data_IF_781167915575
#
_entry.id   IF_781167915575
#
_cell.length_a   1.000
_cell.length_b   1.000
_cell.length_c   1.000
_cell.angle_alpha   90.00
_cell.angle_beta   90.00
_cell.angle_gamma   90.00
#
_symmetry.space_group_name_H-M   'P 1'
#
loop_
_entity.id
_entity.type
_entity.pdbx_description
1 polymer ?
#
# COMPACT_ATOMS: atom_id res chain seq x y z
N UNK A 1 -31.54 -4.24 -5.71
CA UNK A 1 -31.31 -2.86 -6.33
C UNK A 1 -30.48 -3.03 -7.32
N UNK A 2 -30.69 -2.73 -8.45
CA UNK A 2 -29.91 -3.02 -10.04
C UNK A 2 -29.06 -2.12 -9.96
N UNK A 3 -27.61 -2.15 -9.62
CA UNK A 3 -26.67 -1.48 -10.29
C UNK A 3 -26.46 -1.04 -11.41
N UNK A 4 -26.01 -0.41 -12.18
CA UNK A 4 -26.02 0.46 -13.23
C UNK A 4 -24.17 0.07 -13.44
N UNK A 5 -23.66 -0.99 -13.24
CA UNK A 5 -22.02 -1.59 -13.82
C UNK A 5 -21.40 -0.61 -14.94
N UNK A 6 -22.23 -0.21 -15.87
CA UNK A 6 -21.62 0.39 -17.27
C UNK A 6 -21.19 1.99 -16.53
N UNK A 7 -22.19 2.51 -15.71
CA UNK A 7 -21.74 3.61 -15.25
C UNK A 7 -20.73 3.39 -13.78
N UNK A 8 -20.48 2.48 -13.27
CA UNK A 8 -19.96 1.96 -11.74
C UNK A 8 -18.52 1.24 -12.02
N UNK A 9 -17.15 1.98 -11.98
CA UNK A 9 -15.83 1.63 -11.99
C UNK A 9 -15.48 1.46 -10.67
N UNK A 10 -14.80 0.43 -9.89
CA UNK A 10 -14.04 0.27 -8.52
C UNK A 10 -13.25 -0.44 -9.24
N UNK A 11 -11.58 -0.13 -8.56
CA UNK A 11 -10.65 -1.26 -8.60
C UNK A 11 -9.85 -1.93 -7.24
N UNK A 12 -10.63 -1.22 -6.13
CA UNK A 12 -10.44 -1.78 -4.68
C UNK A 12 -9.99 -3.16 -4.94
N UNK A 13 -10.12 -3.81 -5.77
CA UNK A 13 -9.68 -5.51 -5.15
C UNK A 13 -8.16 -5.59 -6.21
N UNK A 14 -7.75 -4.96 -7.07
CA UNK A 14 -6.12 -5.00 -7.22
C UNK A 14 -5.42 -4.17 -6.61
N UNK A 15 -6.16 -2.69 -6.16
CA UNK A 15 -5.49 -2.12 -5.36
C UNK A 15 -5.27 -2.32 -4.15
N UNK A 16 -6.39 -3.20 -3.57
CA UNK A 16 -5.99 -3.81 -2.04
C UNK A 16 -4.59 -4.64 -2.31
N UNK A 17 -4.65 -5.95 -3.04
CA UNK A 17 -3.75 -7.04 -3.48
C UNK A 17 -2.33 -5.99 -3.70
N UNK A 18 -2.21 -4.73 -4.55
CA UNK A 18 -1.07 -4.10 -4.84
C UNK A 18 -0.91 -3.04 -3.74
N UNK A 19 -1.19 -2.55 -2.95
CA UNK A 19 -0.78 -2.11 -1.75
C UNK A 19 -0.30 -3.25 -0.73
N UNK A 20 -1.00 -4.00 -0.55
CA UNK A 20 -0.76 -5.07 0.37
C UNK A 20 0.48 -5.81 0.62
N UNK A 21 0.61 -6.26 -1.08
CA UNK A 21 1.89 -6.72 -1.07
C UNK A 21 3.31 -5.89 -1.73
N UNK A 22 2.63 -4.34 -1.82
CA UNK A 22 3.98 -3.87 -1.87
C UNK A 22 4.50 -3.22 -0.56
N UNK A 23 3.47 -2.95 0.58
CA UNK A 23 4.19 -3.28 1.95
C UNK A 23 4.52 -4.18 2.61
N UNK A 24 4.50 -6.00 1.97
CA UNK A 24 5.14 -6.68 2.27
C UNK A 24 6.15 -6.40 1.83
N UNK A 25 6.36 -5.64 0.79
CA UNK A 25 7.83 -5.99 -0.41
C UNK A 25 8.69 -5.14 0.18
N UNK A 26 8.23 -4.02 0.59
CA UNK A 26 9.14 -3.33 1.32
C UNK A 26 10.00 -4.01 2.75
N UNK A 27 9.36 -4.18 3.56
CA UNK A 27 9.19 -5.50 4.59
C UNK A 27 10.85 -6.49 4.22
N UNK A 28 10.36 -7.43 3.24
CA UNK A 28 11.32 -8.13 3.05
C UNK A 28 12.61 -7.69 2.12
N UNK A 29 12.49 -6.65 1.53
CA UNK A 29 13.57 -5.47 1.06
C UNK A 29 14.36 -5.72 2.11
N UNK A 30 14.05 -4.61 3.17
CA UNK A 30 14.63 -4.03 4.26
C UNK A 30 15.61 -4.74 5.17
N UNK A 31 14.50 -6.69 5.30
CA UNK A 31 14.54 -7.41 6.01
C UNK A 31 15.91 -8.13 5.31
N UNK A 32 15.98 -8.05 4.30
CA UNK A 32 17.30 -8.51 3.19
C UNK A 32 18.46 -7.66 3.21
N UNK A 33 18.06 -6.71 3.06
CA UNK A 33 19.19 -5.19 3.37
C UNK A 33 19.21 -5.85 4.79
N UNK A 34 19.35 -5.23 5.93
CA UNK A 34 19.81 -5.94 7.10
C UNK A 34 20.26 -7.38 7.27
N UNK A 35 20.42 -8.05 6.88
CA UNK A 35 20.98 -9.24 6.58
C UNK A 35 22.04 -9.79 5.82
N UNK A 36 22.63 -8.57 4.65
CA UNK A 36 23.50 -8.52 3.99
C UNK A 36 23.06 -9.56 2.84
N UNK A 37 21.75 -9.68 2.09
CA UNK A 37 21.19 -10.22 1.79
C UNK A 37 20.45 -9.86 0.10
N UNK A 38 20.77 -8.86 -0.04
CA UNK A 38 20.06 -7.79 -1.19
C UNK A 38 21.42 -8.30 -2.35
N UNK A 39 20.59 -8.82 -3.65
CA UNK A 39 21.03 -8.83 -5.13
C UNK A 39 20.75 -8.14 -6.02
N UNK A 40 20.78 -8.12 -7.04
CA UNK A 40 19.84 -7.56 -8.25
C UNK A 40 19.10 -6.65 -8.20
N UNK A 41 19.96 -5.69 -7.92
CA UNK A 41 18.92 -4.12 -7.54
C UNK A 41 17.90 -4.38 -8.18
N UNK A 42 17.90 -4.53 -9.65
CA UNK A 42 17.10 -4.36 -11.07
C UNK A 42 16.14 -4.86 -10.46
N UNK A 43 15.73 -6.39 -9.77
CA UNK A 43 14.96 -7.23 -9.57
C UNK A 43 13.82 -6.86 -8.66
N UNK A 44 14.27 -6.29 -7.34
CA UNK A 44 13.33 -4.99 -6.62
C UNK A 44 12.64 -3.97 -7.02
N UNK A 45 13.70 -3.28 -8.04
CA UNK A 45 13.45 -2.42 -8.74
C UNK A 45 11.90 -2.84 -9.65
N UNK A 46 12.07 -3.44 -10.36
CA UNK A 46 10.98 -4.21 -11.13
C UNK A 46 9.96 -4.37 -10.09
N UNK A 47 9.71 -5.31 -9.33
CA UNK A 47 8.97 -5.26 -8.14
C UNK A 47 7.97 -4.32 -7.58
N UNK A 48 9.00 -3.15 -7.22
CA UNK A 48 8.39 -1.55 -6.54
C UNK A 48 7.65 -1.49 -8.18
N UNK A 49 8.33 -1.24 -9.01
CA UNK A 49 7.69 -0.82 -10.41
C UNK A 49 6.17 -1.24 -10.76
N UNK A 50 6.48 -2.10 -10.72
CA UNK A 50 5.09 -2.75 -11.22
C UNK A 50 4.12 -2.81 -10.23
N UNK A 51 4.30 -2.83 -9.22
CA UNK A 51 2.77 -2.49 -8.03
C UNK A 51 2.94 -0.83 -8.05
N UNK A 52 3.77 -0.25 -7.99
CA UNK A 52 3.35 1.36 -8.40
C UNK A 52 3.25 1.50 -9.47
N UNK A 53 3.43 1.45 -10.30
CA UNK A 53 2.97 1.65 -11.79
C UNK A 53 1.16 1.10 -11.76
N UNK A 54 0.72 0.12 -11.37
CA UNK A 54 -0.76 -0.44 -11.09
C UNK A 54 -2.05 0.57 -10.20
N UNK A 55 -0.53 0.76 -9.20
CA UNK A 55 -1.79 2.20 -8.09
C UNK A 55 -1.36 3.27 -8.16
N UNK A 56 -0.25 3.55 -9.15
CA UNK A 56 -0.31 5.20 -9.89
C UNK A 56 -1.85 5.17 -10.80
N UNK A 57 -1.71 4.49 -11.90
CA UNK A 57 -3.06 3.85 -12.96
C UNK A 57 -4.61 4.43 -12.26
N UNK A 58 -4.74 3.20 -11.26
CA UNK A 58 -6.04 3.17 -10.31
C UNK A 58 -6.00 4.39 -9.90
N UNK A 59 -5.22 4.81 -8.86
CA UNK A 59 -5.07 5.98 -8.05
C UNK A 59 -5.73 6.46 -8.70
N UNK A 60 -4.82 7.43 -9.63
CA UNK A 60 -5.02 8.32 -10.54
C UNK A 60 -6.67 8.39 -10.99
N UNK A 61 -6.45 7.25 -11.74
CA UNK A 61 -8.37 7.41 -12.45
C UNK A 61 -9.37 7.91 -11.15
N UNK A 62 -9.42 7.17 -10.24
CA UNK A 62 -10.09 6.95 -9.22
C UNK A 62 -9.79 8.71 -8.97
N UNK A 63 -8.97 9.76 -8.59
CA UNK A 63 -8.30 10.46 -8.01
C UNK A 63 -9.12 11.95 -9.16
N UNK A 64 -8.74 11.31 -10.18
CA UNK A 64 -9.09 12.52 -11.10
C UNK A 64 -10.28 12.91 -11.70
N UNK A 65 -11.33 11.63 -12.09
CA UNK A 65 -12.08 11.55 -12.44
C UNK A 65 -13.43 11.59 -11.00
N UNK A 66 -13.55 12.26 -10.55
CA UNK A 66 -14.35 12.51 -9.49
C UNK A 66 -15.55 13.00 -9.74
N UNK A 67 -16.77 12.35 -9.49
CA UNK A 67 -16.95 10.39 -8.66
C UNK A 67 -16.67 9.96 -9.87
N UNK A 68 -16.12 8.62 -9.70
CA UNK A 68 -15.96 7.67 -10.93
C UNK A 68 -17.11 7.02 -10.56
N UNK A 69 -17.37 6.39 -9.43
CA UNK A 69 -18.46 5.70 -9.23
C UNK A 69 -19.67 6.50 -9.41
N UNK A 70 -20.70 7.28 -10.13
CA UNK A 70 -21.64 7.82 -9.78
C UNK A 70 -22.90 6.99 -8.62
N UNK A 71 -22.46 6.12 -8.18
CA UNK A 71 -23.59 5.30 -7.33
C UNK A 71 -22.68 5.47 -5.47
N UNK A 72 -23.33 6.23 -4.95
CA UNK A 72 -23.71 6.30 -3.51
C UNK A 72 -22.55 6.72 -2.58
N UNK A 73 -21.17 6.45 -3.47
CA UNK A 73 -20.12 6.50 -2.12
C UNK A 73 -19.27 7.39 -3.02
N UNK A 74 -19.24 8.54 -3.15
CA UNK A 74 -18.23 9.41 -3.92
C UNK A 74 -16.80 9.49 -2.99
N UNK A 75 -17.35 9.23 -1.63
CA UNK A 75 -15.98 9.10 -0.90
C UNK A 75 -14.67 8.13 -1.25
N UNK A 76 -15.29 6.97 -1.89
CA UNK A 76 -14.28 5.81 -2.37
C UNK A 76 -13.06 6.61 -3.12
N UNK A 77 -13.19 7.52 -3.89
CA UNK A 77 -12.01 7.89 -4.77
C UNK A 77 -11.15 8.94 -3.46
N UNK A 78 -11.61 9.38 -2.63
CA UNK A 78 -10.53 10.11 -1.60
C UNK A 78 -10.50 9.05 -0.41
N UNK A 79 -10.91 7.66 -0.14
CA UNK A 79 -10.38 6.17 0.69
C UNK A 79 -10.04 5.59 0.11
N UNK A 80 -9.77 5.22 -1.29
CA UNK A 80 -8.98 4.28 -2.31
C UNK A 80 -8.05 4.88 -3.04
N UNK A 81 -8.45 5.92 -4.01
CA UNK A 81 -7.42 6.30 -4.78
C UNK A 81 -6.58 7.54 -4.83
N UNK A 82 -6.76 8.24 -3.67
CA UNK A 82 -5.73 9.26 -2.79
C UNK A 82 -4.63 8.45 -2.47
N UNK A 83 -5.11 7.27 -1.55
CA UNK A 83 -3.95 6.39 -0.67
C UNK A 83 -3.09 5.74 -1.75
N UNK A 84 -3.90 4.93 -2.29
CA UNK A 84 -3.14 4.19 -3.71
C UNK A 84 -2.37 5.09 -5.13
N UNK A 85 -2.74 5.76 -5.31
CA UNK A 85 -1.80 6.62 -6.48
C UNK A 85 -0.55 7.62 -5.24
N UNK A 86 -0.62 8.13 -3.99
CA UNK A 86 0.54 8.35 -3.18
C UNK A 86 1.06 7.03 -2.71
N UNK A 87 0.38 6.04 -2.92
CA UNK A 87 1.64 4.55 -2.10
C UNK A 87 2.73 4.59 -3.52
N UNK A 88 1.44 4.29 -4.62
CA UNK A 88 1.97 3.67 -5.85
C UNK A 88 2.97 4.79 -6.15
N UNK A 89 2.85 6.15 -6.43
CA UNK A 89 4.03 7.11 -6.84
C UNK A 89 5.48 7.01 -5.74
N UNK A 90 5.35 7.13 -3.98
CA UNK A 90 6.48 6.16 -3.57
C UNK A 90 7.06 5.13 -4.01
N UNK A 91 6.49 3.62 -4.50
CA UNK A 91 6.99 2.44 -4.63
C UNK A 91 7.54 2.54 -5.60
N UNK A 92 6.90 3.72 -7.25
CA UNK A 92 7.60 4.07 -8.24
C UNK A 92 8.78 4.57 -7.84
N UNK A 93 9.19 5.69 -7.32
CA UNK A 93 9.99 6.64 -7.02
C UNK A 93 11.36 5.29 -6.52
N UNK A 94 11.06 4.65 -5.35
CA UNK A 94 11.74 3.61 -4.69
C UNK A 94 12.32 2.86 -6.26
N UNK A 95 11.44 2.36 -6.87
CA UNK A 95 12.39 1.46 -8.15
C UNK A 95 13.06 2.07 -9.33
N UNK A 96 12.95 3.18 -9.37
CA UNK A 96 13.81 4.26 -10.01
C UNK A 96 14.80 4.70 -8.74
N UNK A 97 14.99 4.93 -7.85
CA UNK A 97 16.64 4.85 -6.97
C UNK A 97 17.26 3.69 -7.41
N UNK A 98 16.27 2.45 -7.58
CA UNK A 98 17.30 1.43 -6.84
C UNK A 98 17.85 1.05 -8.23
N UNK A 99 17.14 1.16 -9.49
CA UNK A 99 17.41 1.13 -10.56
C UNK A 99 19.09 1.74 -11.05
N UNK A 100 18.33 3.25 -10.64
CA UNK A 100 19.99 4.13 -10.69
C UNK A 100 20.70 3.88 -10.04
N UNK A 101 20.49 3.38 -8.47
CA UNK A 101 21.99 2.72 -7.75
C UNK A 101 22.65 1.93 -8.71
N UNK A 102 21.73 1.01 -8.59
CA UNK A 102 22.32 -0.39 -9.88
C UNK A 102 23.14 0.14 -10.81
N UNK A 103 22.94 1.12 -11.59
CA UNK A 103 23.86 1.18 -12.92
C UNK A 103 24.94 2.08 -12.00
N UNK A 104 24.79 2.93 -10.97
CA UNK A 104 25.79 3.41 -10.43
C UNK A 104 26.86 2.86 -10.13
N UNK A 105 26.40 1.84 -9.15
CA UNK A 105 26.96 0.48 -8.46
C UNK A 105 27.98 -0.19 -9.56
N UNK A 106 27.13 -0.87 -10.60
CA UNK A 106 28.50 -1.41 -11.89
C UNK A 106 29.11 -0.34 -12.25
N UNK A 107 29.00 0.97 -12.19
CA UNK A 107 30.21 2.01 -13.15
C UNK A 107 31.20 1.79 -11.91
N UNK A 108 31.26 2.12 -10.81
CA UNK A 108 32.25 1.60 -9.43
C UNK A 108 32.99 0.75 -9.65
N UNK A 109 32.70 -0.34 -10.43
CA UNK A 109 32.98 -1.60 -10.45
C UNK A 109 33.19 -2.76 -8.90
N UNK A 110 31.35 -2.14 -8.82
CA UNK A 110 31.11 -2.79 -7.37
C UNK A 110 30.98 -4.09 -8.03
N UNK A 111 30.93 -5.35 -8.02
CA UNK A 111 31.00 -6.62 -8.41
C UNK A 111 28.80 -6.99 -7.98
N UNK A 112 28.41 -7.45 -8.86
CA UNK A 112 27.12 -7.01 -8.78
C UNK A 112 26.66 -8.96 -8.36
N UNK A 113 27.45 -9.56 -8.13
CA UNK A 113 27.21 -10.99 -7.36
C UNK A 113 27.75 -11.02 -6.27
N UNK A 114 28.13 -9.81 -5.56
CA UNK A 114 28.96 -10.04 -4.45
C UNK A 114 27.58 -8.78 -3.34
N UNK A 115 26.65 -9.98 -2.75
CA UNK A 115 25.64 -9.41 -2.40
C UNK A 115 25.67 -8.73 -1.02
N UNK A 116 27.18 -8.71 0.04
CA UNK A 116 27.34 -8.20 1.03
C UNK A 116 27.81 -6.83 0.27
N UNK A 117 28.42 -6.59 -0.24
CA UNK A 117 29.26 -5.37 -0.81
C UNK A 117 27.98 -4.44 -0.89
N UNK A 118 27.33 -4.74 -2.03
CA UNK A 118 25.86 -3.98 -2.20
C UNK A 118 25.13 -3.75 -1.03
N UNK A 119 24.91 -4.82 0.26
CA UNK A 119 23.95 -4.38 0.54
C UNK A 119 24.71 -3.19 1.66
N UNK A 120 26.12 -3.69 1.96
CA UNK A 120 26.81 -2.33 2.82
C UNK A 120 26.85 -0.85 2.30
N UNK A 121 26.74 -0.72 1.02
CA UNK A 121 26.93 0.48 0.06
C UNK A 121 25.76 0.98 0.28
N UNK A 122 24.21 0.43 0.42
CA UNK A 122 23.14 0.51 0.15
C UNK A 122 22.53 0.96 1.38
N UNK A 123 23.29 0.19 2.40
CA UNK A 123 22.89 0.70 4.05
C UNK A 123 23.40 2.17 4.09
N UNK A 124 24.60 2.35 3.56
CA UNK A 124 25.06 4.13 4.11
C UNK A 124 23.88 4.54 3.00
N UNK A 125 23.61 5.12 1.67
CA UNK A 125 23.06 5.89 0.77
C UNK A 125 21.60 6.03 1.25
N UNK A 126 21.12 4.77 1.88
CA UNK A 126 19.78 5.14 1.53
C UNK A 126 18.49 5.58 2.58
N UNK A 127 19.35 5.79 3.76
CA UNK A 127 18.56 6.58 4.41
C UNK A 127 18.26 8.05 4.05
N UNK A 128 19.22 8.46 3.74
CA UNK A 128 19.94 10.31 3.20
C UNK A 128 18.92 10.18 1.87
N UNK A 129 18.98 9.41 0.96
CA UNK A 129 17.88 9.37 -0.25
C UNK A 129 16.98 9.43 -0.35
N UNK A 130 16.03 8.39 0.68
CA UNK A 130 14.78 8.09 1.35
C UNK A 130 14.18 9.36 2.09
N UNK A 131 15.37 9.91 3.02
CA UNK A 131 15.10 11.06 4.04
C UNK A 131 13.39 12.30 3.76
N UNK A 132 13.91 12.82 2.39
CA UNK A 132 12.86 13.49 1.88
C UNK A 132 11.41 13.46 1.46
N UNK A 133 11.50 12.28 0.66
CA UNK A 133 10.01 11.50 0.29
C UNK A 133 9.23 11.01 1.46
N UNK A 134 10.17 10.33 2.83
CA UNK A 134 9.46 9.82 3.59
C UNK A 134 8.85 10.60 4.44
N UNK A 135 9.16 11.88 4.54
CA UNK A 135 8.04 12.86 5.00
C UNK A 135 7.01 13.28 4.30
N UNK A 136 6.29 12.85 3.14
CA UNK A 136 5.01 12.51 2.18
C UNK A 136 4.94 11.38 2.74
N UNK A 137 5.49 10.15 2.63
CA UNK A 137 5.00 9.49 3.13
C UNK A 137 4.42 9.40 4.86
N UNK A 138 4.46 9.93 5.64
CA UNK A 138 4.55 9.73 6.95
C UNK A 138 3.19 11.01 6.97
N UNK A 139 3.26 11.97 6.13
CA UNK A 139 2.30 13.03 5.72
C UNK A 139 0.39 12.26 5.88
N UNK A 140 0.94 11.53 4.75
CA UNK A 140 0.04 10.53 3.87
C UNK A 140 -0.35 9.30 5.41
N UNK A 141 0.60 8.87 5.91
CA UNK A 141 0.35 7.76 7.52
C UNK A 141 -0.44 8.76 8.18
N UNK A 142 -0.69 10.12 8.14
CA UNK A 142 -1.35 10.66 9.22
C UNK A 142 -3.20 10.65 8.79
N UNK A 143 -2.93 10.61 7.40
CA UNK A 143 -3.97 10.84 6.29
C UNK A 143 -4.76 9.48 6.37
N UNK A 144 -4.17 8.21 6.46
CA UNK A 144 -4.83 7.11 6.64
C UNK A 144 -5.52 7.08 7.86
N UNK A 145 -4.66 7.14 8.94
CA UNK A 145 -5.32 7.80 10.28
C UNK A 145 -6.93 8.35 10.26
N UNK A 146 -6.30 9.40 9.75
CA UNK A 146 -7.99 10.33 9.82
C UNK A 146 -8.82 9.63 8.63
N UNK A 147 -8.80 8.70 7.87
CA UNK A 147 -9.53 7.76 7.25
C UNK A 147 -10.29 6.96 7.70
N UNK A 148 -8.61 6.12 8.94
CA UNK A 148 -9.82 5.05 10.04
C UNK A 148 -10.60 5.74 11.08
N UNK A 149 -10.12 7.14 11.25
CA UNK A 149 -11.34 7.38 12.19
C UNK A 149 -12.76 8.19 11.48
N UNK A 150 -12.66 8.15 10.22
CA UNK A 150 -13.92 8.63 9.34
C UNK A 150 -14.94 7.27 9.45
N UNK A 151 -14.02 6.40 9.41
CA UNK A 151 -14.51 5.02 8.18
C UNK A 151 -15.49 4.69 9.55
N UNK A 152 -14.83 4.82 11.25
CA UNK A 152 -15.86 4.54 12.17
C UNK A 152 -16.77 5.56 12.74
N UNK A 153 -16.22 6.73 12.50
CA UNK A 153 -17.61 7.81 12.92
C UNK A 153 -18.81 8.24 11.99
N UNK A 154 -18.61 8.03 10.60
CA UNK A 154 -19.48 7.73 9.57
C UNK A 154 -19.81 6.27 9.18
N UNK A 155 -19.74 5.41 10.00
CA UNK A 155 -20.19 4.00 9.61
C UNK A 155 -19.65 3.65 8.52
N UNK A 156 -18.57 3.99 7.46
CA UNK A 156 -18.01 3.78 6.01
C UNK A 156 -17.70 2.39 6.03
N UNK A 157 -17.62 2.00 4.86
CA UNK A 157 -17.39 0.16 4.28
C UNK A 157 -18.39 -0.77 4.58
N UNK A 158 -19.53 -0.31 4.72
CA UNK A 158 -20.53 -1.48 5.18
C UNK A 158 -21.29 -1.82 3.84
N UNK A 159 -20.39 -3.59 3.88
CA UNK A 159 -21.05 -3.91 2.28
C UNK A 159 -22.71 -4.23 1.93
N UNK A 160 -22.47 -4.08 0.66
CA UNK A 160 -24.25 -4.67 0.12
C UNK A 160 -24.46 -5.85 0.83
N UNK A 161 -26.21 -6.12 1.15
CA UNK A 161 -26.24 -7.44 1.80
C UNK A 161 -26.18 -8.37 0.43
N UNK A 162 -25.90 -8.08 -0.97
CA UNK A 162 -25.75 -9.00 -2.24
C UNK A 162 -24.35 -9.13 -2.08
N UNK A 163 -23.12 -8.92 -1.95
CA UNK A 163 -22.19 -8.72 -1.43
C UNK A 163 -22.05 -10.55 -1.62
N UNK A 164 -21.06 -11.79 -1.80
CA UNK A 164 -20.88 -12.93 -1.07
C UNK A 164 -20.16 -12.71 0.04
N UNK A 165 -20.15 -13.22 1.08
CA UNK A 165 -19.30 -12.93 2.42
C UNK A 165 -19.03 -11.68 3.37
N UNK A 166 -18.74 -10.77 2.44
CA UNK A 166 -19.14 -9.41 3.24
C UNK A 166 -20.29 -9.02 3.24
N UNK A 167 -21.57 -9.22 2.35
CA UNK A 167 -22.84 -8.91 3.00
C UNK A 167 -23.78 -9.20 3.64
N UNK A 168 -23.12 -10.86 4.15
CA UNK A 168 -23.16 -11.36 5.35
C UNK A 168 -22.98 -11.05 7.35
N UNK A 169 -22.61 -9.21 7.27
CA UNK A 169 -22.23 -8.41 8.09
C UNK A 169 -22.98 -7.15 7.78
N UNK A 170 -24.11 -7.25 6.87
CA UNK A 170 -24.56 -6.18 6.16
C UNK A 170 -25.67 -5.13 7.81
N UNK A 171 -25.75 -5.69 8.57
CA UNK A 171 -26.99 -5.64 9.63
C UNK A 171 -26.00 -5.29 10.48
N UNK A 172 -24.72 -5.69 10.69
CA UNK A 172 -23.71 -5.35 11.58
C UNK A 172 -22.53 -4.08 10.76
N UNK A 173 -23.09 -2.70 10.77
CA UNK A 173 -21.98 -1.88 9.49
C UNK A 173 -21.11 -1.53 10.34
N UNK A 174 -20.69 -1.86 11.90
CA UNK A 174 -19.85 -1.56 12.48
C UNK A 174 -18.91 -2.56 12.79
N UNK A 175 -19.04 -4.09 12.12
CA UNK A 175 -17.89 -4.66 12.13
C UNK A 175 -17.46 -4.84 10.90
N UNK A 176 -17.95 -4.39 9.90
CA UNK A 176 -16.66 -3.87 8.56
C UNK A 176 -16.29 -2.56 8.61
N UNK A 177 -17.21 -1.92 9.49
CA UNK A 177 -16.08 -0.37 9.60
C UNK A 177 -15.05 -0.22 10.63
N UNK A 178 -15.23 -1.05 11.60
CA UNK A 178 -14.35 -0.85 12.75
C UNK A 178 -13.07 -2.08 12.35
N UNK A 179 -13.28 -2.87 11.51
CA UNK A 179 -11.98 -3.75 10.54
C UNK A 179 -11.43 -3.16 9.46
N UNK A 180 -12.31 -2.25 8.95
CA UNK A 180 -11.23 -2.01 7.59
C UNK A 180 -10.73 -0.17 8.03
N UNK A 181 -11.38 0.15 9.18
CA UNK A 181 -10.18 1.69 9.89
C UNK A 181 -9.01 1.00 10.52
N UNK A 182 -9.53 -0.19 11.17
CA UNK A 182 -8.28 -0.30 12.12
C UNK A 182 -7.37 -1.02 10.89
N UNK A 183 -7.67 -1.37 9.55
CA UNK A 183 -6.68 -1.74 8.62
C UNK A 183 -5.59 -0.14 8.19
N UNK A 184 -6.64 0.45 7.93
CA UNK A 184 -6.28 1.78 7.34
C UNK A 184 -5.36 2.85 8.77
N UNK A 185 -5.94 2.55 10.01
CA UNK A 185 -4.92 3.43 10.85
C UNK A 185 -3.38 2.37 11.47
N UNK A 186 -3.51 1.16 11.30
CA UNK A 186 -2.08 -0.22 10.96
C UNK A 186 -1.27 0.74 10.18
N UNK A 187 -1.59 0.22 8.98
CA UNK A 187 -1.16 1.24 8.10
C UNK A 187 -0.12 2.25 8.07
N UNK A 188 -1.23 3.66 8.54
CA UNK A 188 -1.00 4.52 8.82
C UNK A 188 0.04 5.06 9.91
N UNK A 189 0.01 4.38 10.88
CA UNK A 189 0.76 4.28 12.65
C UNK A 189 2.16 3.42 11.54
N UNK A 190 2.08 2.43 10.53
CA UNK A 190 3.28 2.23 10.63
C UNK A 190 4.18 2.84 9.72
N UNK A 191 3.67 3.72 8.27
CA UNK A 191 4.22 4.34 7.60
C UNK A 191 4.51 5.73 8.39
N UNK A 192 3.73 6.35 9.38
CA UNK A 192 4.37 7.19 10.17
C UNK A 192 5.40 7.38 10.80
N UNK A 193 5.75 5.84 11.27
CA UNK A 193 6.51 6.03 12.35
C UNK A 193 7.80 5.47 11.33
N UNK A 194 7.57 5.02 10.32
CA UNK A 194 8.87 4.26 9.38
C UNK A 194 9.49 5.85 8.98
N UNK A 195 9.51 7.01 8.53
CA UNK A 195 10.41 7.96 8.41
C UNK A 195 10.87 8.52 9.98
N UNK A 196 10.58 7.88 10.70
CA UNK A 196 11.88 8.33 11.78
C UNK A 196 12.66 6.91 12.00
N UNK A 197 12.28 5.81 11.44
CA UNK A 197 13.59 4.36 11.59
C UNK A 197 14.50 4.90 10.37
N UNK A 198 14.04 5.95 9.20
CA UNK A 198 15.44 5.71 8.45
C UNK A 198 16.88 6.99 9.34
N UNK A 199 17.49 6.06 9.63
CA UNK A 199 18.40 6.32 10.29
C UNK A 199 19.25 5.49 10.56
N UNK A 200 20.78 5.81 10.57
CA UNK A 200 21.41 4.40 11.28
C UNK A 200 21.26 3.42 12.18
N UNK A 201 21.18 4.53 13.23
CA UNK A 201 20.67 3.75 14.65
C UNK A 201 19.26 4.30 15.01
N UNK A 202 17.89 3.54 14.34
CA UNK A 202 16.50 3.85 15.17
C UNK A 202 16.72 3.24 16.26
N UNK A 203 15.31 3.59 16.97
CA UNK A 203 15.38 3.09 18.11
C UNK A 203 14.24 1.75 18.09
N UNK A 204 14.98 1.06 18.67
CA UNK A 204 13.97 -0.27 18.69
C UNK A 204 12.81 -0.52 18.75
N UNK A 205 12.18 0.14 19.54
CA UNK A 205 10.28 0.02 19.87
C UNK A 205 10.20 0.73 18.54
N UNK A 206 10.60 1.89 17.87
CA UNK A 206 9.76 2.43 16.57
C UNK A 206 9.63 1.41 15.17
N UNK A 207 10.93 0.84 15.38
CA UNK A 207 10.87 -0.04 13.90
C UNK A 207 10.58 -1.58 14.56
N UNK A 208 10.46 -1.78 15.83
CA UNK A 208 9.49 -3.21 16.08
C UNK A 208 7.87 -2.52 15.45
N UNK A 209 7.62 -1.28 16.40
CA UNK A 209 6.09 -0.81 16.08
C UNK A 209 5.66 -0.89 14.40
N UNK A 210 6.23 0.03 13.73
CA UNK A 210 6.07 0.02 12.19
C UNK A 210 6.40 -1.47 11.36
N UNK A 211 7.40 -1.72 11.64
CA UNK A 211 7.32 -3.40 11.06
C UNK A 211 6.62 -4.12 11.05
N UNK A 212 5.64 -4.02 12.61
CA UNK A 212 4.28 -4.73 12.83
C UNK A 212 3.53 -4.38 12.26
N UNK A 213 2.83 -3.44 12.68
CA UNK A 213 1.79 -2.46 11.96
C UNK A 213 2.01 -2.68 10.30
N UNK A 214 2.74 -2.37 9.33
CA UNK A 214 2.97 -2.59 7.99
C UNK A 214 2.90 -4.23 7.62
N UNK A 215 3.16 -5.14 8.26
CA UNK A 215 3.43 -6.58 8.16
C UNK A 215 1.85 -7.28 8.57
N UNK A 216 1.33 -6.68 9.73
CA UNK A 216 -0.88 -6.87 9.38
C UNK A 216 -1.26 -6.61 9.09
N UNK A 217 -1.01 -5.10 8.59
CA UNK A 217 -1.23 -4.64 7.84
C UNK A 217 -1.36 -5.14 6.02
N UNK A 218 0.00 -5.60 5.44
CA UNK A 218 -0.03 -5.80 4.36
C UNK A 218 -0.03 -7.38 4.28
N UNK A 219 -0.74 -7.95 5.35
CA UNK A 219 -1.33 -9.35 5.22
C UNK A 219 -2.57 -9.64 4.97
N UNK A 220 -3.09 -9.00 6.20
CA UNK A 220 -4.73 -8.39 5.85
C UNK A 220 -4.83 -7.93 4.76
N UNK A 221 -4.89 -6.73 3.74
CA UNK A 221 -5.00 -5.79 2.49
C UNK A 221 -4.82 -7.01 1.65
N UNK A 222 -3.76 -7.75 1.37
CA UNK A 222 -3.59 -9.11 0.49
C UNK A 222 -4.46 -9.97 0.40
N UNK A 223 -4.29 -10.34 1.60
CA UNK A 223 -6.00 -11.62 1.67
C UNK A 223 -7.61 -10.96 1.35
N UNK A 224 -7.70 -9.93 2.07
CA UNK A 224 -8.82 -8.75 2.01
C UNK A 224 -8.82 -8.97 0.22
N UNK A 225 -7.77 -8.46 -0.38
CA UNK A 225 -8.10 -7.84 -2.05
C UNK A 225 -8.34 -9.11 -2.87
N UNK A 226 -7.46 -10.11 -1.86
CA UNK A 226 -7.67 -11.89 -3.03
C UNK A 226 -9.28 -11.85 -2.94
N UNK A 227 -9.82 -11.88 -1.49
CA UNK A 227 -11.24 -12.35 -1.20
C UNK A 227 -12.07 -11.19 -1.89
N UNK A 228 -11.89 -10.17 -2.59
CA UNK A 228 -12.75 -8.87 -3.04
C UNK A 228 -12.95 -9.30 -4.10
N UNK A 229 -11.85 -10.11 -5.06
CA UNK A 229 -12.14 -10.74 -6.47
C UNK A 229 -13.35 -11.33 -6.58
N UNK A 230 -13.24 -12.07 -5.62
CA UNK A 230 -14.84 -13.43 -4.85
C UNK A 230 -16.16 -12.64 -5.13
N UNK A 231 -15.95 -11.74 -3.98
CA UNK A 231 -16.92 -10.76 -3.42
C UNK A 231 -17.75 -9.95 -4.67
N UNK A 232 -16.87 -9.35 -4.86
CA UNK A 232 -17.12 -8.03 -5.87
C UNK A 232 -17.80 -8.73 -7.36
N UNK A 233 -17.02 -10.26 -8.18
CA UNK A 233 -17.78 -10.28 -9.16
C UNK A 233 -19.31 -11.34 -8.61
N UNK A 234 -19.19 -11.41 -7.08
CA UNK A 234 -20.53 -11.99 -7.06
C UNK A 234 -21.71 -10.99 -6.75
N UNK A 235 -21.22 -9.69 -6.17
CA UNK A 235 -22.11 -8.65 -6.07
C UNK A 235 -22.84 -8.07 -7.29
N UNK A 236 -21.45 -8.18 -8.72
CA UNK A 236 -22.31 -8.01 -10.12
C UNK A 236 -23.33 -8.95 -10.76
N UNK A 237 -22.88 -10.14 -10.27
CA UNK A 237 -23.86 -11.34 -10.17
C UNK A 237 -25.09 -11.19 -9.83
N UNK A 238 -25.27 -10.83 -8.34
CA UNK A 238 -26.42 -11.00 -7.88
C UNK A 238 -27.23 -9.89 -7.62
N UNK A 239 -26.47 -8.88 -8.71
CA UNK A 239 -27.55 -7.56 -9.05
C UNK A 239 -27.96 -7.03 -10.39
N UNK A 240 -26.73 -7.82 -11.97
CA UNK A 240 -27.56 -8.10 -12.80
C UNK A 240 -28.70 -8.12 -12.71
#
# INVERSE_FOLDING_TARGET
MTIDWAATQVYNTIMCVAAGVGLLLILRFLKRLRQNKIGQLEGWAMGFGVLGFVLILTGAHMSLTWPLAEIGFPFDDIIFGEPSLAFGVLLFAAAILLWRKSNVYMKQGINLKDRKAISEQLKGDLPDLMKPISYFGAAMGLALIAIGIAGVTYQLFAAPPQEPISGAFAEYPMVEATFISALYALTGIGAFLFTFTLKLKPAKWMLRISYSCMYVAGVLLTAFGIMNYFTHIGLIVNTM
#
